data_IF_547893011827
#
_entry.id   IF_547893011827
#
_cell.length_a   1.000
_cell.length_b   1.000
_cell.length_c   1.000
_cell.angle_alpha   90.00
_cell.angle_beta   90.00
_cell.angle_gamma   90.00
#
_symmetry.space_group_name_H-M   'P 1'
#
loop_
_entity.id
_entity.type
_entity.pdbx_description
1 polymer ?
#
# COMPACT_ATOMS: atom_id res chain seq x y z
N UNK A 1 5.54 -57.27 30.56
CA UNK A 1 6.35 -56.42 29.21
C UNK A 1 6.51 -55.13 29.67
N UNK A 2 7.42 -54.63 29.65
CA UNK A 2 7.73 -53.48 29.80
C UNK A 2 7.69 -52.57 28.41
N UNK A 3 6.43 -51.32 29.20
CA UNK A 3 5.98 -50.79 27.84
C UNK A 3 7.30 -49.85 27.14
N UNK A 4 7.19 -50.71 25.57
CA UNK A 4 8.20 -49.56 24.73
C UNK A 4 8.06 -47.96 24.66
N UNK A 5 9.03 -47.09 24.95
CA UNK A 5 8.73 -46.04 25.19
C UNK A 5 7.94 -45.84 23.71
N UNK A 6 7.02 -44.76 23.75
CA UNK A 6 6.07 -44.29 22.88
C UNK A 6 7.21 -42.82 22.00
N UNK A 7 7.97 -42.82 21.18
CA UNK A 7 8.59 -42.19 20.79
C UNK A 7 7.83 -41.31 19.95
N UNK A 8 7.03 -40.46 20.39
CA UNK A 8 6.40 -39.61 19.40
C UNK A 8 7.22 -38.98 18.54
N UNK A 9 7.10 -39.68 17.15
CA UNK A 9 7.69 -38.99 15.84
C UNK A 9 7.41 -38.27 15.26
N UNK A 10 8.37 -36.52 15.09
CA UNK A 10 8.08 -35.43 14.29
C UNK A 10 6.84 -35.82 12.90
N UNK A 11 6.22 -34.71 13.40
CA UNK A 11 5.02 -35.21 11.53
C UNK A 11 5.54 -35.57 10.13
N UNK A 12 6.93 -34.80 10.28
CA UNK A 12 7.64 -35.00 9.05
C UNK A 12 9.08 -35.91 9.67
N UNK A 13 8.81 -37.05 8.99
CA UNK A 13 10.19 -37.93 9.37
C UNK A 13 11.29 -37.80 8.42
N UNK A 14 12.34 -37.96 8.07
CA UNK A 14 13.80 -37.54 7.06
C UNK A 14 14.36 -39.25 7.63
N UNK A 15 14.73 -39.67 6.55
CA UNK A 15 15.85 -40.61 6.36
C UNK A 15 17.21 -40.69 5.33
N UNK A 16 18.52 -40.73 5.95
CA UNK A 16 19.62 -40.75 4.74
C UNK A 16 20.63 -39.66 5.20
N UNK A 17 20.45 -39.44 7.23
CA UNK A 17 21.23 -37.82 7.92
C UNK A 17 22.17 -39.11 8.48
N UNK A 18 22.48 -40.85 8.22
CA UNK A 18 23.41 -40.98 8.53
C UNK A 18 23.43 -41.97 9.78
N UNK A 19 22.08 -42.31 10.36
CA UNK A 19 21.93 -43.04 11.35
C UNK A 19 21.21 -44.30 10.47
N UNK A 20 21.86 -45.20 10.11
CA UNK A 20 20.96 -46.62 9.72
C UNK A 20 19.74 -47.39 10.48
N UNK A 21 19.85 -47.30 11.76
CA UNK A 21 19.16 -47.62 12.60
C UNK A 21 17.31 -46.99 12.79
N UNK A 22 17.90 -45.81 12.96
CA UNK A 22 16.72 -45.06 12.59
C UNK A 22 15.95 -45.26 11.13
N UNK A 23 16.51 -45.07 9.97
CA UNK A 23 16.67 -45.03 8.41
C UNK A 23 15.81 -46.55 8.40
N UNK A 24 16.15 -47.53 8.81
CA UNK A 24 15.83 -48.91 8.80
C UNK A 24 14.51 -49.09 10.08
N UNK A 25 14.47 -48.48 10.98
CA UNK A 25 12.70 -48.50 11.52
C UNK A 25 11.81 -47.15 11.02
N UNK A 26 12.37 -46.25 10.19
CA UNK A 26 10.77 -45.39 9.58
C UNK A 26 10.55 -46.57 8.35
N UNK A 27 11.46 -47.05 7.69
CA UNK A 27 11.59 -47.66 6.46
C UNK A 27 10.40 -48.53 6.91
N UNK A 28 10.68 -49.86 8.05
CA UNK A 28 9.76 -50.25 8.57
C UNK A 28 7.72 -49.61 9.55
N UNK A 29 8.35 -49.00 9.84
CA UNK A 29 7.08 -48.19 10.14
C UNK A 29 5.93 -47.81 8.90
N UNK A 30 6.80 -47.59 7.83
CA UNK A 30 6.29 -47.23 6.25
C UNK A 30 5.88 -48.45 5.90
N UNK A 31 6.34 -49.33 5.76
CA UNK A 31 5.31 -50.78 5.60
C UNK A 31 4.31 -51.09 6.23
N UNK A 32 4.46 -50.78 7.70
CA UNK A 32 3.52 -51.15 8.71
C UNK A 32 1.82 -50.02 7.87
N UNK A 33 2.39 -49.32 7.45
CA UNK A 33 1.16 -48.49 7.15
C UNK A 33 1.16 -47.80 8.23
N UNK A 34 2.28 -47.55 9.30
CA UNK A 34 2.29 -46.25 10.32
C UNK A 34 3.14 -45.03 10.16
N UNK A 35 3.34 -44.80 8.78
CA UNK A 35 4.12 -43.57 8.11
C UNK A 35 3.62 -43.81 6.84
N UNK A 36 3.43 -42.51 6.25
CA UNK A 36 2.80 -42.57 4.73
C UNK A 36 4.29 -41.54 3.91
N UNK A 37 4.66 -42.40 2.95
CA UNK A 37 6.12 -41.69 1.88
C UNK A 37 5.26 -40.51 1.30
N UNK A 38 6.18 -39.48 1.79
CA UNK A 38 5.81 -38.20 0.78
C UNK A 38 6.65 -38.17 -0.41
N UNK A 39 7.70 -38.59 -0.04
CA UNK A 39 8.94 -38.26 -1.09
C UNK A 39 10.19 -39.30 -1.05
N UNK A 40 10.87 -39.65 -2.02
CA UNK A 40 11.99 -40.79 -1.37
C UNK A 40 12.48 -40.12 -0.26
N UNK A 41 12.87 -40.80 0.46
CA UNK A 41 13.50 -40.10 2.04
C UNK A 41 12.54 -39.14 3.16
N UNK A 42 11.48 -38.82 2.61
CA UNK A 42 10.77 -38.10 3.08
C UNK A 42 8.91 -38.87 3.66
N UNK A 43 9.04 -39.22 4.79
CA UNK A 43 7.75 -39.98 5.30
C UNK A 43 6.65 -38.79 6.73
N UNK A 44 5.42 -38.91 6.53
CA UNK A 44 4.72 -38.51 7.70
C UNK A 44 4.33 -39.63 8.75
N UNK A 45 3.92 -38.82 9.15
CA UNK A 45 3.31 -39.69 10.73
C UNK A 45 2.10 -39.56 10.52
N UNK A 46 1.57 -38.36 10.24
CA UNK A 46 0.11 -37.87 10.39
C UNK A 46 -0.38 -38.21 9.09
N UNK A 47 -1.42 -39.45 9.40
CA UNK A 47 -2.07 -39.80 8.40
C UNK A 47 -3.59 -39.65 8.14
N UNK A 48 -4.13 -38.46 9.11
CA UNK A 48 -5.04 -38.11 9.26
C UNK A 48 -5.70 -37.09 8.38
N UNK A 49 -4.60 -35.99 8.42
CA UNK A 49 -4.48 -34.79 7.05
C UNK A 49 -3.79 -35.54 5.71
N UNK A 50 -4.58 -34.30 4.78
CA UNK A 50 -4.26 -34.37 3.43
C UNK A 50 -2.32 -34.71 3.48
N UNK A 51 -2.36 -35.48 2.45
CA UNK A 51 -1.03 -35.41 2.19
C UNK A 51 0.29 -34.11 1.93
N UNK A 52 -0.97 -33.41 1.24
CA UNK A 52 -0.51 -31.79 0.37
C UNK A 52 -0.64 -30.94 1.37
N UNK A 53 -1.31 -30.82 2.91
CA UNK A 53 -1.46 -29.64 3.82
C UNK A 53 -0.17 -30.32 4.79
N UNK A 54 0.47 -31.13 4.96
CA UNK A 54 1.41 -31.94 5.33
C UNK A 54 2.32 -30.76 4.61
N UNK A 55 2.53 -31.25 3.08
CA UNK A 55 3.65 -30.85 2.51
C UNK A 55 3.78 -29.20 2.61
N UNK A 56 2.56 -28.71 2.61
CA UNK A 56 2.55 -27.34 2.49
C UNK A 56 3.19 -26.33 3.87
N UNK A 57 2.34 -26.77 4.91
CA UNK A 57 3.36 -26.77 6.23
C UNK A 57 4.79 -27.21 6.13
N UNK A 58 5.37 -28.06 6.05
CA UNK A 58 6.37 -28.29 6.14
C UNK A 58 7.21 -28.25 4.97
N UNK A 59 6.87 -27.69 3.76
CA UNK A 59 8.09 -27.59 2.64
C UNK A 59 9.22 -26.76 3.12
N UNK A 60 9.58 -26.30 3.48
CA UNK A 60 10.77 -25.52 4.23
C UNK A 60 11.87 -26.42 4.55
N UNK A 61 11.40 -27.34 5.64
CA UNK A 61 12.62 -28.22 5.99
C UNK A 61 12.23 -29.64 5.38
N UNK A 62 11.16 -29.84 4.30
CA UNK A 62 11.37 -30.75 2.97
C UNK A 62 12.51 -30.55 1.98
N UNK A 63 12.09 -29.33 1.37
CA UNK A 63 13.10 -28.81 0.51
C UNK A 63 14.22 -28.52 0.96
N UNK A 64 14.98 -28.01 2.05
CA UNK A 64 16.10 -27.97 2.86
C UNK A 64 16.34 -29.50 3.47
N UNK A 65 15.95 -30.55 3.30
CA UNK A 65 16.37 -31.82 3.20
C UNK A 65 16.87 -31.97 1.64
N UNK A 66 16.01 -32.04 0.70
CA UNK A 66 16.50 -33.16 -0.44
C UNK A 66 17.02 -32.32 -1.09
N UNK A 67 17.54 -30.75 -0.49
CA UNK A 67 18.18 -30.01 -1.90
C UNK A 67 18.98 -28.73 -0.96
N UNK A 68 20.11 -29.60 -0.19
CA UNK A 68 21.04 -28.76 0.67
C UNK A 68 21.49 -27.67 -0.46
N UNK A 69 22.01 -26.59 0.42
CA UNK A 69 22.55 -24.81 -0.58
C UNK A 69 22.26 -25.17 -1.80
N UNK A 70 20.76 -25.72 -2.22
CA UNK A 70 19.90 -24.91 -3.00
C UNK A 70 19.23 -23.23 -2.78
N UNK A 71 19.40 -21.98 -3.66
CA UNK A 71 18.89 -20.89 -3.43
C UNK A 71 17.76 -20.65 -4.51
N UNK A 72 16.67 -20.47 -3.50
CA UNK A 72 15.11 -19.67 -3.71
C UNK A 72 15.41 -18.97 -4.86
N UNK A 73 14.99 -19.05 -5.79
CA UNK A 73 15.49 -17.95 -7.37
C UNK A 73 14.12 -17.60 -7.56
N UNK A 74 14.35 -16.69 -8.89
CA UNK A 74 13.68 -15.98 -9.41
C UNK A 74 12.45 -15.44 -9.21
N UNK A 75 11.14 -15.97 -9.53
CA UNK A 75 9.81 -15.41 -8.35
C UNK A 75 9.88 -16.11 -6.90
N UNK A 76 10.59 -17.28 -6.90
CA UNK A 76 10.27 -17.83 -5.24
C UNK A 76 11.69 -17.45 -4.44
N UNK A 77 12.55 -16.71 -5.23
CA UNK A 77 13.57 -15.71 -4.51
C UNK A 77 13.03 -14.27 -4.21
N UNK A 78 11.79 -13.73 -4.66
CA UNK A 78 11.37 -13.00 -4.27
C UNK A 78 10.13 -12.79 -2.99
N UNK A 79 9.34 -14.29 -3.60
CA UNK A 79 8.43 -14.50 -2.76
C UNK A 79 8.93 -15.35 -0.94
N UNK A 80 9.70 -16.04 -1.30
CA UNK A 80 10.29 -16.27 -0.32
C UNK A 80 9.60 -17.69 0.28
N UNK A 81 8.65 -18.10 -0.46
CA UNK A 81 7.63 -19.30 -0.49
C UNK A 81 7.03 -19.86 -2.04
N UNK A 82 6.21 -21.08 -1.64
CA UNK A 82 5.62 -21.68 -2.93
C UNK A 82 4.54 -20.55 -3.61
N UNK A 83 4.20 -20.49 -4.76
CA UNK A 83 3.35 -19.94 -5.11
C UNK A 83 2.45 -20.91 -5.88
N UNK A 84 1.36 -21.15 -6.24
CA UNK A 84 0.71 -22.02 -6.46
C UNK A 84 0.86 -23.06 -6.90
N UNK A 85 1.35 -24.17 -6.08
CA UNK A 85 2.23 -24.95 -5.44
C UNK A 85 3.37 -25.41 -6.44
N UNK A 86 4.04 -24.05 -6.74
CA UNK A 86 5.21 -24.62 -7.22
C UNK A 86 6.27 -23.45 -6.77
N UNK A 87 7.79 -24.45 -7.00
CA UNK A 87 8.87 -23.54 -6.20
C UNK A 87 10.06 -23.39 -6.65
N UNK A 88 10.53 -22.54 -7.23
CA UNK A 88 12.13 -22.83 -8.25
C UNK A 88 13.04 -22.18 -7.72
N UNK A 89 13.91 -23.20 -7.78
CA UNK A 89 15.55 -23.30 -6.89
C UNK A 89 16.60 -22.86 -7.96
N UNK A 90 17.84 -22.51 -7.77
CA UNK A 90 19.14 -23.02 -8.29
C UNK A 90 20.11 -23.83 -7.83
N UNK A 91 20.40 -24.78 -8.36
CA UNK A 91 21.21 -25.75 -7.45
C UNK A 91 22.18 -26.47 -9.08
N UNK A 92 23.38 -26.85 -8.83
CA UNK A 92 24.64 -27.40 -9.81
C UNK A 92 24.45 -27.39 -11.15
N UNK A 93 24.19 -28.36 -11.89
CA UNK A 93 24.34 -28.05 -13.27
C UNK A 93 22.90 -29.07 -14.01
N UNK A 94 22.50 -29.96 -12.92
CA UNK A 94 21.55 -30.43 -13.61
C UNK A 94 20.04 -30.31 -13.32
N UNK A 95 19.13 -30.06 -14.64
CA UNK A 95 17.94 -28.85 -14.39
C UNK A 95 16.88 -30.63 -14.06
N UNK A 96 16.07 -30.65 -13.47
CA UNK A 96 15.55 -31.93 -12.40
C UNK A 96 13.78 -31.05 -11.68
N UNK A 97 12.91 -31.94 -11.85
CA UNK A 97 11.53 -31.32 -11.15
C UNK A 97 11.80 -32.63 -9.71
N UNK A 98 11.42 -32.13 -9.17
CA UNK A 98 10.58 -33.20 -7.37
C UNK A 98 8.88 -32.78 -7.59
N UNK A 99 8.53 -33.71 -7.68
CA UNK A 99 6.97 -33.81 -7.18
C UNK A 99 6.88 -34.14 -6.11
N UNK A 100 5.98 -33.49 -5.22
CA UNK A 100 5.85 -33.91 -3.86
C UNK A 100 3.95 -33.67 -3.68
N UNK A 101 4.05 -34.26 -2.88
CA UNK A 101 2.09 -33.73 -3.19
C UNK A 101 1.63 -32.29 -2.61
N UNK A 102 1.37 -31.86 -3.82
CA UNK A 102 0.91 -30.38 -3.82
C UNK A 102 1.74 -29.37 -3.74
N UNK A 103 2.99 -30.00 -4.49
CA UNK A 103 3.87 -29.14 -4.60
C UNK A 103 5.07 -29.77 -5.64
N UNK A 104 5.23 -28.82 -6.59
CA UNK A 104 6.49 -28.76 -7.64
C UNK A 104 7.71 -27.88 -7.37
N UNK A 105 9.08 -28.85 -7.26
CA UNK A 105 9.81 -28.04 -6.84
C UNK A 105 10.84 -28.07 -8.27
N UNK A 106 11.03 -27.21 -8.70
CA UNK A 106 11.57 -26.62 -10.21
C UNK A 106 13.19 -26.58 -9.78
N UNK A 107 14.20 -27.29 -10.23
CA UNK A 107 15.35 -27.25 -9.98
C UNK A 107 16.13 -26.80 -11.52
N UNK A 108 16.64 -25.03 -11.30
CA UNK A 108 17.29 -24.72 -12.63
C UNK A 108 18.60 -24.89 -12.22
N UNK A 109 19.92 -25.27 -13.25
CA UNK A 109 21.01 -25.44 -13.72
C UNK A 109 21.50 -23.48 -13.34
N UNK A 110 22.79 -24.05 -12.87
CA UNK A 110 23.10 -22.05 -11.89
C UNK A 110 23.73 -22.44 -10.89
N UNK A 111 24.87 -21.17 -10.48
CA UNK A 111 25.59 -20.99 -9.28
C UNK A 111 24.74 -21.53 -8.14
N UNK A 112 25.59 -21.88 -6.92
CA UNK A 112 24.65 -21.93 -6.01
C UNK A 112 24.96 -20.27 -5.23
N UNK A 113 24.71 -20.23 -3.31
CA UNK A 113 24.87 -18.97 -2.81
C UNK A 113 25.83 -18.25 -3.24
N UNK A 114 25.50 -17.08 -3.89
CA UNK A 114 26.86 -15.51 -4.02
C UNK A 114 26.64 -14.84 -2.59
N UNK A 115 27.47 -13.80 -3.20
CA UNK A 115 27.39 -12.33 -1.99
C UNK A 115 26.40 -11.86 -1.96
N UNK A 116 25.58 -11.94 -0.50
CA UNK A 116 24.09 -11.12 -0.76
C UNK A 116 23.20 -12.13 -0.36
N UNK A 117 23.44 -13.27 -1.04
CA UNK A 117 22.37 -14.44 -0.46
C UNK A 117 22.01 -14.52 0.90
N UNK A 118 21.29 -14.80 1.43
CA UNK A 118 20.57 -15.19 2.74
C UNK A 118 20.34 -16.49 3.08
N UNK A 119 21.29 -17.21 4.13
CA UNK A 119 20.69 -18.46 4.83
C UNK A 119 19.59 -18.20 5.30
N UNK A 120 18.74 -20.15 4.78
CA UNK A 120 17.88 -20.04 4.85
C UNK A 120 17.03 -20.83 5.14
N UNK A 121 17.35 -21.73 6.43
CA UNK A 121 17.76 -23.16 6.91
C UNK A 121 18.72 -23.76 5.97
N UNK A 122 18.58 -24.96 5.68
CA UNK A 122 19.84 -25.92 5.09
C UNK A 122 19.84 -25.05 3.71
N UNK A 123 19.05 -23.91 3.27
CA UNK A 123 18.87 -23.51 1.53
C UNK A 123 19.55 -21.97 1.67
N UNK A 124 19.30 -21.20 0.67
CA UNK A 124 19.64 -19.88 0.63
C UNK A 124 18.40 -19.18 0.41
N UNK A 125 18.00 -17.91 0.59
CA UNK A 125 17.13 -16.82 -0.31
C UNK A 125 17.77 -16.34 -1.41
N UNK A 126 17.46 -15.71 -2.54
CA UNK A 126 18.52 -15.09 -3.24
C UNK A 126 18.13 -13.55 -2.86
N UNK A 127 19.37 -12.93 -2.72
CA UNK A 127 19.33 -11.48 -2.56
C UNK A 127 18.27 -10.89 -3.60
N UNK A 128 18.46 -9.31 -3.21
CA UNK A 128 17.14 -8.41 -3.96
C UNK A 128 17.82 -8.17 -5.24
N UNK A 129 19.23 -7.96 -5.41
CA UNK A 129 19.88 -7.66 -6.71
C UNK A 129 19.75 -9.23 -7.69
N UNK A 130 19.91 -10.09 -7.08
CA UNK A 130 20.04 -11.59 -7.89
C UNK A 130 18.41 -11.87 -7.99
N UNK A 131 17.41 -11.78 -7.39
CA UNK A 131 16.10 -12.35 -7.63
C UNK A 131 15.32 -10.90 -9.20
N UNK A 132 16.32 -9.95 -9.22
CA UNK A 132 15.44 -8.89 -9.99
C UNK A 132 16.41 -8.93 -10.82
N UNK A 133 17.62 -9.34 -10.89
CA UNK A 133 17.81 -9.80 -12.59
C UNK A 133 17.67 -11.47 -12.96
N UNK A 134 17.52 -12.18 -12.30
CA UNK A 134 16.59 -13.26 -12.75
C UNK A 134 15.54 -13.57 -12.73
N UNK A 135 14.61 -12.61 -12.59
CA UNK A 135 12.95 -12.03 -13.24
C UNK A 135 12.97 -11.46 -14.79
N UNK A 136 14.28 -11.11 -15.27
CA UNK A 136 14.26 -10.41 -16.29
C UNK A 136 14.76 -10.79 -17.26
N UNK A 137 14.37 -12.36 -16.91
CA UNK A 137 14.63 -13.52 -18.46
C UNK A 137 13.45 -13.56 -19.08
N UNK A 138 13.75 -13.55 -20.53
CA UNK A 138 12.83 -13.66 -21.51
C UNK A 138 12.83 -14.94 -22.43
N UNK A 139 11.31 -15.58 -22.88
CA UNK A 139 11.06 -16.31 -24.12
C UNK A 139 10.49 -17.08 -22.97
N UNK A 140 11.13 -19.22 -23.84
CA UNK A 140 10.87 -20.04 -22.93
C UNK A 140 11.51 -20.16 -21.71
N UNK A 141 12.82 -19.64 -21.34
CA UNK A 141 13.44 -19.55 -20.14
C UNK A 141 12.87 -18.18 -19.20
N UNK A 142 12.00 -17.77 -19.86
CA UNK A 142 11.15 -16.90 -18.74
C UNK A 142 10.00 -17.94 -18.14
N UNK A 143 8.75 -18.06 -18.66
CA UNK A 143 7.76 -18.89 -18.19
C UNK A 143 7.65 -18.47 -16.98
N UNK A 144 6.67 -19.43 -16.57
CA UNK A 144 5.75 -19.52 -15.13
C UNK A 144 7.20 -18.98 -14.11
N UNK A 145 8.48 -19.36 -14.36
CA UNK A 145 9.32 -18.89 -12.91
C UNK A 145 9.50 -17.27 -12.99
N UNK A 146 9.07 -16.42 -13.61
CA UNK A 146 9.70 -15.23 -13.64
C UNK A 146 8.29 -14.41 -13.60
N UNK A 147 8.51 -13.51 -12.69
CA UNK A 147 7.19 -12.68 -12.14
C UNK A 147 6.81 -11.56 -13.35
N UNK A 148 5.29 -11.24 -13.20
CA UNK A 148 5.54 -10.49 -15.07
C UNK A 148 6.43 -8.91 -14.66
N UNK A 149 6.72 -7.98 -15.24
CA UNK A 149 7.39 -6.78 -15.22
C UNK A 149 6.73 -5.96 -14.39
N UNK A 150 5.70 -5.95 -14.84
CA UNK A 150 4.53 -4.60 -13.73
C UNK A 150 4.47 -5.09 -11.97
N UNK A 151 5.26 -6.04 -11.72
CA UNK A 151 5.34 -6.76 -10.50
C UNK A 151 6.60 -6.10 -10.13
N UNK A 152 7.88 -6.63 -11.27
CA UNK A 152 8.98 -5.83 -10.46
C UNK A 152 9.11 -4.39 -10.72
N UNK A 153 8.42 -3.38 -11.39
CA UNK A 153 7.95 -2.28 -11.34
C UNK A 153 7.73 -1.82 -10.55
N UNK A 154 6.52 -2.39 -9.65
CA UNK A 154 5.77 -1.87 -8.42
C UNK A 154 6.85 -2.32 -7.02
N UNK A 155 7.76 -3.11 -7.08
CA UNK A 155 8.78 -3.75 -6.43
C UNK A 155 9.53 -2.25 -6.52
N UNK A 156 10.28 -2.03 -7.11
CA UNK A 156 11.00 -1.05 -8.00
C UNK A 156 10.59 0.44 -7.23
N UNK A 157 9.43 0.72 -7.57
CA UNK A 157 8.77 2.20 -6.80
C UNK A 157 8.64 2.14 -5.64
N UNK A 158 8.27 0.75 -4.70
CA UNK A 158 8.20 0.79 -3.60
C UNK A 158 9.50 0.94 -3.04
N UNK A 159 10.96 0.51 -3.35
CA UNK A 159 11.96 0.59 -2.98
C UNK A 159 12.80 2.00 -3.16
N UNK A 160 12.17 3.04 -4.10
CA UNK A 160 12.28 4.56 -4.42
C UNK A 160 11.63 5.17 -3.34
N UNK A 161 10.59 4.83 -3.10
CA UNK A 161 9.52 5.61 -1.97
C UNK A 161 9.99 5.64 -0.76
N UNK A 162 10.24 4.08 -0.55
CA UNK A 162 10.75 4.17 0.62
C UNK A 162 12.66 3.92 1.11
N UNK A 163 12.87 4.02 0.26
CA UNK A 163 14.39 4.19 0.44
C UNK A 163 15.25 5.14 -0.24
N UNK A 164 14.65 5.58 -0.87
CA UNK A 164 14.99 7.24 -1.89
C UNK A 164 16.03 6.15 -2.74
N UNK A 165 16.30 7.44 -3.90
CA UNK A 165 17.05 7.67 -4.71
C UNK A 165 18.58 6.36 -4.64
N UNK A 166 19.11 7.33 -3.39
CA UNK A 166 20.62 6.57 -3.00
C UNK A 166 20.54 5.05 -3.36
N UNK A 167 19.46 4.69 -2.13
CA UNK A 167 19.37 3.50 -2.27
C UNK A 167 19.01 2.46 -3.15
N UNK A 168 18.10 2.96 -4.11
CA UNK A 168 17.96 2.48 -5.44
C UNK A 168 19.41 2.02 -6.26
N UNK A 169 19.93 3.15 -6.52
CA UNK A 169 21.44 3.27 -7.63
C UNK A 169 22.30 1.91 -7.18
N UNK A 170 22.31 1.87 -5.29
CA UNK A 170 22.43 1.09 -4.45
C UNK A 170 22.42 0.00 -4.78
N UNK A 171 21.51 -0.71 -5.00
CA UNK A 171 21.15 -1.86 -5.59
C UNK A 171 21.41 -2.15 -7.31
N UNK A 172 20.81 -1.23 -8.15
CA UNK A 172 21.28 -0.89 -9.35
C UNK A 172 22.52 -1.06 -9.54
N UNK A 173 23.80 -0.91 -9.20
CA UNK A 173 24.99 -1.10 -9.01
C UNK A 173 25.26 -2.62 -8.17
N UNK A 174 24.91 -3.25 -7.17
CA UNK A 174 24.97 -4.44 -7.17
C UNK A 174 24.24 -5.12 -7.88
N UNK A 175 23.03 -5.33 -8.56
CA UNK A 175 22.79 -5.71 -10.17
C UNK A 175 23.85 -5.86 -11.35
N UNK A 176 24.68 -4.77 -11.13
CA UNK A 176 25.41 -4.50 -12.21
C UNK A 176 26.36 -5.71 -11.68
N UNK A 177 27.27 -5.84 -10.66
CA UNK A 177 28.59 -6.57 -10.69
C UNK A 177 28.20 -8.08 -10.14
N UNK A 178 26.63 -8.35 -9.74
CA UNK A 178 26.13 -9.45 -10.05
C UNK A 178 25.82 -10.04 -11.13
N UNK A 179 25.62 -9.70 -12.19
CA UNK A 179 25.20 -9.73 -13.41
C UNK A 179 26.53 -10.42 -14.49
N UNK A 180 27.70 -9.44 -14.17
CA UNK A 180 29.27 -10.49 -14.70
C UNK A 180 29.22 -12.12 -13.63
N UNK A 181 28.93 -12.31 -12.57
CA UNK A 181 29.39 -13.62 -12.03
C UNK A 181 27.98 -14.51 -12.17
N UNK A 182 27.05 -14.09 -12.92
CA UNK A 182 26.11 -15.10 -13.04
C UNK A 182 25.54 -15.09 -14.33
N UNK A 183 26.23 -14.83 -15.37
CA UNK A 183 26.57 -14.33 -16.84
C UNK A 183 24.71 -13.72 -17.32
N UNK A 184 24.42 -12.83 -16.75
CA UNK A 184 22.84 -11.91 -16.83
C UNK A 184 23.29 -10.88 -17.60
N UNK A 185 23.76 -10.59 -18.26
CA UNK A 185 24.59 -8.89 -18.93
C UNK A 185 23.12 -8.50 -19.37
N UNK A 186 22.70 -9.64 -20.39
CA UNK A 186 21.09 -9.25 -21.33
C UNK A 186 20.29 -8.40 -20.25
N UNK A 187 19.88 -9.58 -19.26
CA UNK A 187 19.10 -9.36 -18.20
C UNK A 187 19.44 -7.90 -17.16
N UNK A 188 20.32 -7.45 -17.15
CA UNK A 188 20.76 -5.71 -16.51
C UNK A 188 20.35 -5.15 -17.28
N UNK A 189 20.80 -5.36 -18.62
CA UNK A 189 20.45 -4.13 -19.41
C UNK A 189 19.16 -3.50 -19.45
N UNK A 190 18.05 -4.49 -19.49
CA UNK A 190 16.46 -4.36 -19.40
C UNK A 190 16.27 -3.87 -18.27
N UNK A 191 17.16 -4.92 -16.98
CA UNK A 191 16.33 -4.11 -15.97
C UNK A 191 16.98 -2.56 -15.50
N UNK A 192 18.45 -2.17 -16.12
CA UNK A 192 19.06 -1.15 -16.18
C UNK A 192 18.17 -0.26 -17.13
N UNK A 193 17.63 -0.56 -18.06
CA UNK A 193 16.74 0.21 -18.78
C UNK A 193 15.00 0.72 -18.25
N UNK A 194 14.63 -0.49 -17.00
CA UNK A 194 13.65 0.14 -16.57
C UNK A 194 13.80 0.75 -15.47
N UNK A 195 14.92 0.97 -14.62
CA UNK A 195 15.29 1.39 -13.65
C UNK A 195 15.71 2.95 -14.38
N UNK A 196 15.86 3.32 -15.47
CA UNK A 196 16.95 4.24 -15.66
C UNK A 196 15.74 5.22 -16.13
N UNK A 197 14.58 4.62 -16.77
CA UNK A 197 13.53 5.25 -16.91
C UNK A 197 12.65 5.59 -16.35
N UNK A 198 12.59 5.01 -14.88
CA UNK A 198 11.83 5.45 -13.27
C UNK A 198 12.29 6.89 -12.67
N UNK A 199 13.82 6.81 -13.32
CA UNK A 199 14.50 7.67 -12.83
C UNK A 199 14.26 9.44 -13.73
N UNK A 200 13.93 9.14 -14.92
CA UNK A 200 13.64 9.89 -15.97
C UNK A 200 15.12 10.09 -16.57
N UNK A 201 16.01 9.11 -16.70
CA UNK A 201 17.38 9.09 -17.49
C UNK A 201 17.10 8.32 -18.76
N UNK A 202 16.23 7.42 -19.02
CA UNK A 202 15.94 7.02 -20.12
C UNK A 202 14.05 7.10 -20.63
N UNK A 203 13.69 6.31 -22.00
CA UNK A 203 12.74 6.93 -22.22
C UNK A 203 11.49 5.56 -21.69
N UNK A 204 10.39 6.21 -21.03
CA UNK A 204 8.98 6.00 -20.29
C UNK A 204 9.04 4.34 -20.95
N UNK A 205 8.96 4.33 -22.11
CA UNK A 205 8.57 3.02 -23.11
C UNK A 205 8.45 2.08 -23.06
N UNK A 206 10.01 1.85 -22.09
CA UNK A 206 10.15 0.66 -21.57
C UNK A 206 9.04 0.06 -20.53
N UNK A 207 7.81 0.98 -20.03
CA UNK A 207 7.41 0.93 -18.87
C UNK A 207 6.09 0.38 -19.20
N UNK A 208 5.58 -0.91 -18.40
CA UNK A 208 4.31 -1.56 -18.62
C UNK A 208 3.36 -0.83 -17.41
N UNK A 209 3.31 -0.91 -16.35
CA UNK A 209 2.79 -0.23 -15.18
C UNK A 209 2.17 0.65 -15.51
N UNK A 210 1.34 1.19 -14.74
CA UNK A 210 0.65 2.34 -14.85
C UNK A 210 1.30 3.70 -13.43
N UNK A 211 1.46 2.59 -12.25
CA UNK A 211 3.05 3.20 -11.37
C UNK A 211 3.75 3.95 -11.92
N UNK A 212 4.88 3.12 -12.26
CA UNK A 212 5.92 3.45 -12.98
C UNK A 212 5.83 4.57 -14.22
N UNK A 213 5.07 4.44 -14.92
CA UNK A 213 4.60 5.41 -15.78
C UNK A 213 4.60 6.82 -15.23
N UNK A 214 3.74 6.80 -13.85
CA UNK A 214 3.14 7.99 -13.34
C UNK A 214 4.56 8.70 -12.93
N UNK A 215 5.61 7.80 -12.37
CA UNK A 215 6.41 7.93 -11.58
C UNK A 215 7.59 8.76 -12.39
N UNK A 216 7.66 7.78 -13.86
CA UNK A 216 8.62 8.58 -14.79
C UNK A 216 8.14 9.85 -15.41
N UNK A 217 6.42 10.03 -15.68
CA UNK A 217 6.36 11.32 -15.48
C UNK A 217 6.06 12.39 -14.29
N UNK A 218 6.79 11.88 -13.38
CA UNK A 218 6.97 13.13 -12.05
C UNK A 218 5.43 12.84 -10.99
N UNK A 219 4.74 11.80 -11.50
CA UNK A 219 3.33 12.08 -10.30
C UNK A 219 3.08 10.30 -9.80
N UNK A 220 4.09 10.39 -9.36
CA UNK A 220 3.73 9.30 -8.43
C UNK A 220 2.81 8.92 -6.84
N UNK A 221 1.95 7.93 -7.06
CA UNK A 221 1.10 7.72 -6.33
C UNK A 221 1.10 6.61 -5.41
N UNK A 222 0.31 6.56 -4.27
CA UNK A 222 0.26 5.84 -3.10
C UNK A 222 -1.08 4.49 -3.44
N UNK A 223 -0.71 3.63 -4.55
CA UNK A 223 -1.36 2.35 -5.22
C UNK A 223 -2.18 1.49 -3.98
N UNK A 224 -1.50 1.64 -2.34
CA UNK A 224 -2.76 1.05 -1.22
C UNK A 224 -3.94 2.02 -1.11
N UNK A 225 -3.48 3.20 -0.90
CA UNK A 225 -4.75 4.68 -1.27
C UNK A 225 -5.64 4.05 -2.18
N UNK A 226 -5.19 4.02 -3.62
CA UNK A 226 -6.40 3.86 -4.43
C UNK A 226 -6.91 2.75 -4.76
N UNK A 227 -6.06 1.70 -3.77
CA UNK A 227 -7.55 0.25 -3.96
C UNK A 227 -8.36 0.28 -2.67
N UNK A 228 -8.55 1.37 -1.53
CA UNK A 228 -9.18 1.96 -0.92
C UNK A 228 -10.32 2.91 -1.38
N UNK A 229 -9.44 3.89 -1.96
CA UNK A 229 -10.82 4.23 -3.08
C UNK A 229 -11.50 3.79 -3.68
N UNK A 230 -10.67 2.87 -4.75
CA UNK A 230 -11.69 1.89 -5.62
C UNK A 230 -12.80 1.14 -4.95
N UNK A 231 -12.56 0.72 -3.69
CA UNK A 231 -13.72 -0.03 -2.70
C UNK A 231 -14.39 0.82 -2.41
N UNK A 232 -14.66 2.17 -1.87
CA UNK A 232 -15.40 3.43 -1.90
C UNK A 232 -16.38 3.56 -2.92
N UNK A 233 -15.86 4.00 -3.97
CA UNK A 233 -16.25 3.86 -5.37
C UNK A 233 -17.13 3.10 -5.42
N UNK A 234 -16.69 1.83 -5.68
CA UNK A 234 -17.68 0.38 -6.02
C UNK A 234 -18.83 0.90 -4.93
N UNK A 235 -18.48 1.19 -3.44
CA UNK A 235 -20.10 1.17 -2.92
C UNK A 235 -21.14 2.46 -3.31
N UNK A 236 -20.23 3.56 -3.04
CA UNK A 236 -20.86 5.13 -3.74
C UNK A 236 -21.78 4.86 -5.14
N UNK A 237 -21.34 4.46 -5.86
CA UNK A 237 -21.74 4.09 -7.22
C UNK A 237 -22.88 3.52 -7.31
N UNK A 238 -23.28 2.25 -6.38
CA UNK A 238 -24.03 1.40 -6.16
C UNK A 238 -25.27 1.58 -5.78
N UNK A 239 -25.44 2.78 -5.08
CA UNK A 239 -26.32 3.44 -4.26
C UNK A 239 -27.01 4.40 -4.56
N UNK A 240 -28.61 4.41 -4.04
CA UNK A 240 -29.24 5.48 -4.78
C UNK A 240 -29.21 6.61 -3.21
N UNK A 241 -28.89 7.67 -3.66
CA UNK A 241 -28.75 8.97 -2.33
C UNK A 241 -30.18 9.90 -2.21
N UNK A 242 -30.21 10.38 -1.13
CA UNK A 242 -31.45 11.20 -0.97
C UNK A 242 -30.83 12.83 -1.27
N UNK A 243 -32.18 13.40 -2.37
CA UNK A 243 -31.73 14.66 -2.69
C UNK A 243 -32.38 15.58 -1.97
N UNK A 244 -31.42 16.22 -1.20
CA UNK A 244 -32.10 17.21 -0.49
C UNK A 244 -31.55 18.60 -0.97
N UNK A 245 -32.20 19.16 -1.48
CA UNK A 245 -31.67 20.64 -1.97
C UNK A 245 -31.81 22.06 -1.00
N UNK A 246 -30.73 22.80 -1.27
CA UNK A 246 -30.60 23.51 -0.45
C UNK A 246 -31.59 24.53 -0.17
N UNK A 247 -31.79 25.01 1.49
CA UNK A 247 -33.02 26.52 2.06
C UNK A 247 -32.43 27.15 2.62
N UNK A 248 -30.79 27.66 2.46
CA UNK A 248 -29.77 28.30 3.40
C UNK A 248 -29.24 28.88 2.29
N UNK A 249 -29.22 29.35 1.25
CA UNK A 249 -29.26 29.84 0.00
C UNK A 249 -28.35 31.32 0.46
N UNK A 250 -29.28 32.35 0.74
CA UNK A 250 -29.43 33.46 1.08
C UNK A 250 -29.54 34.32 2.24
N UNK A 251 -28.89 35.44 2.37
CA UNK A 251 -29.07 36.15 3.66
C UNK A 251 -28.86 35.31 5.00
N UNK A 252 -29.62 35.74 6.39
CA UNK A 252 -29.14 35.49 7.63
C UNK A 252 -28.92 33.84 7.67
N UNK A 253 -29.73 33.17 6.51
CA UNK A 253 -29.82 31.31 6.85
C UNK A 253 -28.36 31.06 6.29
N UNK A 254 -27.99 31.59 5.15
CA UNK A 254 -26.36 31.42 5.44
C UNK A 254 -25.30 31.49 5.93
N UNK A 255 -25.20 32.72 6.67
CA UNK A 255 -24.72 33.25 7.13
C UNK A 255 -24.83 32.41 8.57
N UNK A 256 -25.92 32.08 8.87
CA UNK A 256 -26.21 31.07 10.14
C UNK A 256 -25.35 29.44 10.06
N UNK A 257 -25.86 29.20 8.53
CA UNK A 257 -24.98 27.59 8.00
C UNK A 257 -23.86 27.95 8.07
N UNK A 258 -23.34 28.69 7.68
CA UNK A 258 -21.64 28.94 7.63
C UNK A 258 -20.42 29.49 8.70
N UNK A 259 -21.68 29.61 9.99
CA UNK A 259 -21.08 29.83 11.23
C UNK A 259 -21.06 28.63 11.64
N UNK A 260 -22.14 27.74 12.00
CA UNK A 260 -21.91 26.82 12.43
C UNK A 260 -21.40 25.27 11.71
N UNK A 261 -21.72 25.60 10.06
CA UNK A 261 -20.49 24.74 9.80
C UNK A 261 -18.87 24.92 10.24
N UNK A 262 -17.98 26.40 9.84
CA UNK A 262 -17.09 26.66 10.88
C UNK A 262 -17.07 26.07 12.14
N UNK A 263 -17.82 26.78 13.01
CA UNK A 263 -17.65 26.10 14.59
C UNK A 263 -17.77 24.91 14.67
N UNK A 264 -18.95 24.00 14.76
CA UNK A 264 -18.38 22.50 14.95
C UNK A 264 -17.55 22.37 13.65
N UNK A 265 -16.96 22.16 12.50
CA UNK A 265 -15.52 21.87 12.00
C UNK A 265 -14.16 21.89 12.66
N UNK A 266 -14.34 23.10 13.68
CA UNK A 266 -13.25 23.61 13.86
C UNK A 266 -13.21 22.99 15.71
N UNK A 267 -14.75 22.54 16.36
CA UNK A 267 -14.73 21.70 17.28
C UNK A 267 -14.09 20.76 17.18
N UNK A 268 -14.68 19.67 16.09
CA UNK A 268 -14.10 18.74 15.67
C UNK A 268 -12.34 18.68 16.00
N UNK A 269 -11.82 19.45 15.40
CA UNK A 269 -10.40 19.43 15.55
C UNK A 269 -9.57 19.70 16.80
N UNK A 270 -10.62 20.05 17.84
CA UNK A 270 -10.03 20.39 19.29
C UNK A 270 -10.27 22.29 19.63
N UNK A 271 -10.43 22.85 18.83
CA UNK A 271 -10.60 23.97 18.57
C UNK A 271 -12.15 24.65 19.02
N UNK A 272 -12.06 24.62 20.79
CA UNK A 272 -13.07 24.82 21.53
C UNK A 272 -13.55 25.62 22.04
N UNK A 273 -14.44 27.09 21.40
CA UNK A 273 -14.85 28.02 21.97
C UNK A 273 -16.21 27.79 22.35
N UNK A 274 -16.72 29.09 23.44
CA UNK A 274 -18.53 28.94 23.69
C UNK A 274 -18.86 29.44 22.45
N UNK A 275 -19.93 29.45 22.35
CA UNK A 275 -20.79 29.83 20.61
C UNK A 275 -20.87 31.44 20.75
N UNK A 276 -20.59 31.89 21.66
CA UNK A 276 -21.04 33.41 22.11
C UNK A 276 -19.45 33.93 21.59
N UNK A 277 -18.16 33.65 21.90
CA UNK A 277 -17.13 33.56 21.56
C UNK A 277 -16.86 33.62 19.91
N UNK A 278 -17.14 32.60 20.04
CA UNK A 278 -17.08 32.16 17.90
C UNK A 278 -18.32 33.49 17.59
N UNK A 279 -19.11 33.90 17.93
CA UNK A 279 -20.27 34.90 16.97
C UNK A 279 -19.30 36.15 17.18
N UNK A 280 -18.72 36.20 18.53
CA UNK A 280 -17.19 38.08 18.70
C UNK A 280 -16.72 37.93 17.54
N UNK A 281 -15.85 36.38 17.22
CA UNK A 281 -14.83 36.50 16.27
C UNK A 281 -15.69 36.29 15.08
N UNK A 282 -16.62 35.72 14.53
CA UNK A 282 -16.97 35.57 12.84
C UNK A 282 -17.53 37.10 12.65
N UNK A 283 -18.42 37.42 13.47
CA UNK A 283 -19.67 38.54 13.29
C UNK A 283 -18.68 40.01 13.47
N UNK A 284 -17.86 40.19 14.90
CA UNK A 284 -17.50 41.71 14.75
C UNK A 284 -16.27 41.52 14.72
N UNK A 285 -15.40 40.32 14.43
CA UNK A 285 -14.23 40.78 14.72
C UNK A 285 -13.13 40.34 15.34
N UNK A 286 -13.71 40.27 16.85
CA UNK A 286 -13.13 40.23 17.73
C UNK A 286 -12.26 38.44 18.19
N UNK A 287 -10.67 39.26 17.81
CA UNK A 287 -10.04 37.97 18.34
C UNK A 287 -9.85 37.62 19.65
N UNK A 288 -10.13 36.36 20.46
CA UNK A 288 -9.61 36.04 21.99
C UNK A 288 -8.25 36.36 22.55
N UNK A 289 -7.89 37.14 23.04
CA UNK A 289 -6.66 37.49 23.38
C UNK A 289 -5.42 36.48 23.38
N UNK A 290 -5.82 35.17 24.33
CA UNK A 290 -5.55 33.78 24.75
C UNK A 290 -5.30 33.10 23.52
N UNK A 291 -6.24 33.30 22.23
CA UNK A 291 -5.95 32.57 21.53
C UNK A 291 -6.59 32.91 20.25
N UNK A 292 -5.21 33.87 19.67
CA UNK A 292 -5.82 34.52 18.26
C UNK A 292 -5.53 33.66 17.02
N UNK A 293 -4.91 32.53 17.01
CA UNK A 293 -4.70 31.34 15.82
C UNK A 293 -5.67 30.67 16.11
N UNK A 294 -6.34 30.13 17.07
CA UNK A 294 -7.70 29.44 17.22
C UNK A 294 -8.71 30.19 16.62
N UNK A 295 -8.89 32.19 16.70
CA UNK A 295 -9.87 32.58 16.60
C UNK A 295 -9.87 32.84 15.06
N UNK A 296 -8.23 32.99 14.73
CA UNK A 296 -8.42 33.02 12.98
C UNK A 296 -9.01 32.11 12.17
N UNK A 297 -8.32 30.31 12.37
CA UNK A 297 -8.88 29.18 12.10
C UNK A 297 -10.36 29.15 12.04
N UNK A 298 -10.80 29.87 13.07
CA UNK A 298 -12.53 29.85 12.77
C UNK A 298 -13.10 30.51 12.03
N UNK A 299 -12.09 31.81 11.81
CA UNK A 299 -12.97 32.72 10.93
C UNK A 299 -12.53 32.50 9.33
N UNK A 300 -11.14 32.22 9.46
CA UNK A 300 -11.09 31.59 7.85
C UNK A 300 -11.74 30.35 7.59
N UNK A 301 -12.34 29.69 8.48
CA UNK A 301 -13.16 28.55 7.67
C UNK A 301 -14.81 29.10 7.41
N UNK A 302 -14.87 30.19 8.39
CA UNK A 302 -16.03 30.77 8.11
C UNK A 302 -16.42 31.54 7.19
N UNK A 303 -14.85 32.22 6.31
CA UNK A 303 -14.86 32.77 4.90
C UNK A 303 -14.98 31.79 4.08
N UNK A 304 -14.45 30.78 3.73
CA UNK A 304 -14.34 30.05 2.88
C UNK A 304 -15.70 29.15 2.55
N UNK A 305 -16.59 29.29 3.86
CA UNK A 305 -18.06 28.28 4.01
C UNK A 305 -19.17 29.64 3.41
N UNK A 306 -18.93 31.12 3.40
CA UNK A 306 -19.49 32.24 2.92
C UNK A 306 -18.85 32.50 1.68
N UNK A 307 -17.82 32.63 1.36
CA UNK A 307 -17.04 33.03 -0.35
C UNK A 307 -17.53 32.34 -1.15
N UNK A 308 -18.45 32.63 -1.97
CA UNK A 308 -18.56 31.62 -3.30
C UNK A 308 -17.81 31.54 -4.32
N UNK A 309 -16.78 31.92 -4.23
CA UNK A 309 -15.37 31.52 -5.06
C UNK A 309 -14.86 30.02 -4.43
N UNK A 310 -14.82 30.05 -3.26
CA UNK A 310 -14.58 28.59 -2.29
C UNK A 310 -15.93 27.82 -2.43
N UNK A 311 -16.95 28.16 -1.95
CA UNK A 311 -18.25 27.61 -1.47
C UNK A 311 -18.72 26.78 -2.83
N UNK A 312 -18.62 27.70 -3.88
CA UNK A 312 -19.42 27.25 -5.26
C UNK A 312 -19.08 27.08 -6.61
N UNK A 313 -17.60 26.66 -6.36
CA UNK A 313 -16.50 26.79 -7.40
C UNK A 313 -16.48 25.57 -7.72
N UNK A 314 -17.34 24.98 -9.04
CA UNK A 314 -16.87 23.70 -9.77
C UNK A 314 -15.94 23.45 -10.06
N UNK A 315 -15.43 22.30 -9.77
CA UNK A 315 -13.75 21.88 -10.07
C UNK A 315 -14.31 20.89 -11.00
N UNK A 316 -13.59 21.03 -11.84
CA UNK A 316 -13.78 20.43 -13.14
C UNK A 316 -12.28 19.81 -13.66
N UNK A 317 -11.53 19.93 -13.32
CA UNK A 317 -10.24 19.11 -13.33
C UNK A 317 -9.53 18.77 -12.14
N UNK A 318 -8.66 18.23 -12.46
CA UNK A 318 -7.20 17.50 -11.38
C UNK A 318 -6.44 18.83 -10.87
N UNK A 319 -5.92 19.51 -11.84
CA UNK A 319 -5.40 21.09 -11.49
C UNK A 319 -5.97 22.08 -10.26
N UNK A 320 -7.58 22.08 -10.77
CA UNK A 320 -8.46 23.30 -10.33
C UNK A 320 -8.33 22.49 -9.09
N UNK A 321 -8.77 21.14 -8.66
CA UNK A 321 -8.80 20.48 -7.23
C UNK A 321 -7.43 20.60 -6.68
N UNK A 322 -6.75 20.59 -7.16
CA UNK A 322 -5.00 20.62 -6.48
C UNK A 322 -5.09 21.78 -6.03
N UNK A 323 -5.50 23.19 -7.08
CA UNK A 323 -5.54 24.82 -6.51
C UNK A 323 -6.37 25.04 -5.37
N UNK A 324 -7.55 24.35 -5.76
CA UNK A 324 -8.58 24.69 -5.06
C UNK A 324 -8.27 24.27 -3.58
N UNK A 325 -7.90 23.26 -3.31
CA UNK A 325 -7.35 22.31 -1.87
C UNK A 325 -6.79 23.45 -1.58
N UNK A 326 -5.41 23.82 -2.19
CA UNK A 326 -4.02 25.01 -1.20
C UNK A 326 -4.69 26.29 -1.39
N UNK A 327 -5.59 26.65 -1.72
CA UNK A 327 -6.07 28.13 -2.02
C UNK A 327 -7.12 28.20 -0.69
N UNK A 328 -7.96 26.93 0.02
CA UNK A 328 -8.92 27.00 0.88
C UNK A 328 -7.80 26.62 2.33
N UNK A 329 -7.00 26.12 2.23
CA UNK A 329 -5.66 25.57 3.44
C UNK A 329 -5.29 26.67 3.78
N UNK A 330 -4.47 28.04 2.45
CA UNK A 330 -4.05 28.55 3.00
C UNK A 330 -5.06 29.97 3.75
N UNK A 331 -6.47 29.73 3.22
CA UNK A 331 -7.42 30.64 3.87
C UNK A 331 -7.47 30.17 5.28
N UNK A 332 -7.50 28.92 5.46
CA UNK A 332 -8.04 28.43 6.84
C UNK A 332 -6.97 28.92 7.91
N UNK A 333 -5.63 28.08 7.59
CA UNK A 333 -4.44 28.51 8.31
C UNK A 333 -3.97 29.67 8.33
N UNK A 334 -4.24 30.54 7.70
CA UNK A 334 -3.66 32.03 7.39
C UNK A 334 -2.45 32.49 8.70
N UNK A 335 -3.10 32.42 10.17
CA UNK A 335 -2.05 32.42 11.08
C UNK A 335 -1.19 31.51 11.97
N UNK A 336 -1.44 30.16 11.27
CA UNK A 336 -0.58 29.61 11.58
C UNK A 336 0.68 29.25 10.61
N UNK A 337 1.61 29.91 10.39
CA UNK A 337 2.94 30.55 9.77
C UNK A 337 3.64 28.96 9.40
N UNK A 338 4.11 28.77 10.73
CA UNK A 338 4.94 27.09 11.12
C UNK A 338 4.00 26.07 10.62
N UNK A 339 3.02 26.04 10.40
CA UNK A 339 2.46 25.18 9.59
C UNK A 339 2.20 25.16 7.87
N UNK A 340 2.65 26.03 7.18
CA UNK A 340 3.26 26.12 5.75
C UNK A 340 1.75 26.28 5.00
N UNK A 341 0.53 27.31 5.64
CA UNK A 341 -0.71 27.49 4.76
C UNK A 341 -0.35 27.36 3.16
N UNK A 342 -1.31 26.44 2.46
CA UNK A 342 -1.89 26.00 1.51
C UNK A 342 -0.23 25.31 0.30
N UNK A 343 0.63 24.94 1.42
CA UNK A 343 1.73 24.32 1.08
C UNK A 343 1.65 22.62 1.33
N UNK A 344 1.81 21.97 0.39
CA UNK A 344 1.76 20.19 0.42
C UNK A 344 2.87 20.14 1.46
N UNK A 345 2.43 19.24 2.40
CA UNK A 345 3.55 18.42 3.40
C UNK A 345 4.79 18.13 3.02
N UNK A 346 5.75 18.85 3.95
CA UNK A 346 7.63 18.33 3.67
C UNK A 346 7.39 17.21 4.28
N UNK A 347 6.80 16.48 5.43
CA UNK A 347 7.47 15.66 6.14
C UNK A 347 5.93 14.64 5.74
N UNK A 348 6.56 13.07 5.96
CA UNK A 348 5.10 12.38 6.37
C UNK A 348 4.66 12.78 7.50
N UNK A 349 3.55 12.33 7.81
CA UNK A 349 2.68 12.38 9.11
C UNK A 349 1.83 11.19 9.24
N UNK A 350 1.48 11.57 10.84
CA UNK A 350 0.57 10.31 11.33
C UNK A 350 -0.26 10.85 12.36
N UNK A 351 -1.61 9.86 12.42
CA UNK A 351 -2.78 10.01 13.19
C UNK A 351 -2.65 8.68 14.10
N UNK A 352 -2.06 8.87 15.14
CA UNK A 352 -2.42 7.58 16.01
C UNK A 352 -1.34 6.60 15.42
N UNK A 353 -2.00 5.20 15.00
CA UNK A 353 -1.24 4.10 14.47
C UNK A 353 -1.50 4.79 13.14
N UNK A 354 -2.19 5.81 12.79
CA UNK A 354 -2.48 5.78 10.65
C UNK A 354 -1.17 6.46 10.66
N UNK A 355 -0.74 6.16 9.26
CA UNK A 355 0.16 6.70 8.59
C UNK A 355 -0.17 7.05 7.38
N UNK A 356 -0.34 8.61 6.91
CA UNK A 356 -1.08 9.32 5.72
C UNK A 356 -0.24 9.19 4.61
N UNK A 357 -0.62 9.40 3.24
CA UNK A 357 0.03 9.24 1.91
C UNK A 357 1.64 9.73 2.10
N UNK A 358 2.56 9.64 1.96
CA UNK A 358 3.56 9.87 1.94
C UNK A 358 3.98 10.96 0.65
N UNK A 359 4.86 12.05 1.47
CA UNK A 359 4.83 13.66 0.68
C UNK A 359 5.08 13.58 -0.62
N UNK A 360 5.74 12.97 -0.96
CA UNK A 360 6.26 12.99 -2.63
C UNK A 360 5.07 12.19 -3.40
N UNK A 361 4.08 11.24 -2.82
CA UNK A 361 2.89 10.90 -3.38
C UNK A 361 1.69 11.51 -3.24
N UNK A 362 1.82 12.64 -2.87
CA UNK A 362 0.44 13.56 -2.22
C UNK A 362 -0.27 14.02 -3.67
N UNK A 363 0.44 14.70 -4.24
CA UNK A 363 0.11 15.37 -5.79
C UNK A 363 -0.40 13.92 -6.67
N UNK A 364 0.05 12.89 -6.86
CA UNK A 364 -0.36 11.70 -8.03
C UNK A 364 -1.45 11.32 -6.94
N UNK A 365 -1.65 10.88 -5.86
CA UNK A 365 -2.97 10.27 -5.01
C UNK A 365 -4.17 11.19 -5.67
N UNK A 366 -3.85 12.66 -4.87
CA UNK A 366 -4.84 13.44 -5.16
C UNK A 366 -5.38 13.19 -6.53
N UNK A 367 -4.74 13.37 -7.27
CA UNK A 367 -4.80 13.32 -9.44
C UNK A 367 -5.91 12.09 -9.26
N UNK A 368 -5.24 11.26 -9.07
CA UNK A 368 -5.71 9.56 -9.32
C UNK A 368 -7.36 9.36 -8.41
N UNK A 369 -7.30 10.03 -7.22
CA UNK A 369 -8.50 10.29 -6.32
C UNK A 369 -9.34 11.25 -6.88
N UNK A 370 -9.21 12.20 -7.06
CA UNK A 370 -10.21 13.08 -8.51
C UNK A 370 -10.51 12.18 -9.63
N UNK A 371 -9.83 11.50 -10.20
CA UNK A 371 -10.80 10.73 -11.02
C UNK A 371 -11.61 10.20 -11.08
N UNK A 372 -11.91 9.54 -9.85
CA UNK A 372 -12.81 8.43 -9.34
C UNK A 372 -14.19 9.91 -8.73
N UNK A 373 -13.61 10.90 -8.36
CA UNK A 373 -14.41 11.66 -7.83
C UNK A 373 -15.72 12.19 -8.73
N UNK A 374 -14.66 12.04 -10.08
CA UNK A 374 -15.64 12.63 -11.13
C UNK A 374 -16.42 11.90 -11.72
N UNK A 375 -15.74 10.51 -11.90
CA UNK A 375 -16.69 9.40 -12.33
C UNK A 375 -18.10 9.26 -11.87
N UNK A 376 -18.28 10.04 -10.03
CA UNK A 376 -19.20 9.79 -9.72
C UNK A 376 -20.74 10.74 -10.49
N UNK A 377 -21.49 10.24 -10.68
CA UNK A 377 -22.65 11.19 -11.23
C UNK A 377 -23.56 11.65 -9.78
N UNK A 378 -24.05 11.01 -8.72
CA UNK A 378 -24.76 11.57 -7.87
C UNK A 378 -23.57 12.82 -6.97
N UNK A 379 -24.41 13.85 -6.66
CA UNK A 379 -23.86 14.93 -6.30
C UNK A 379 -23.30 14.41 -4.54
N UNK A 380 -24.14 13.84 -3.91
CA UNK A 380 -23.60 13.30 -2.68
C UNK A 380 -22.83 12.27 -2.66
N UNK A 381 -22.49 11.16 -3.47
CA UNK A 381 -21.71 10.11 -3.72
C UNK A 381 -20.56 10.68 -3.76
N UNK A 382 -20.11 11.54 -4.88
CA UNK A 382 -19.19 12.65 -5.00
C UNK A 382 -18.89 13.58 -3.79
N UNK A 383 -19.53 14.22 -3.34
CA UNK A 383 -18.58 14.92 -1.99
C UNK A 383 -18.61 13.46 -0.78
N UNK A 384 -19.13 12.99 -1.08
CA UNK A 384 -18.48 11.51 0.13
C UNK A 384 -17.24 11.20 -0.12
N UNK A 385 -17.29 10.82 -1.42
CA UNK A 385 -15.59 10.69 -2.06
C UNK A 385 -14.60 11.42 -2.20
N UNK A 386 -15.02 12.94 -2.55
CA UNK A 386 -14.49 14.10 -2.01
C UNK A 386 -13.33 14.27 -0.65
N UNK A 387 -14.37 14.11 0.41
CA UNK A 387 -14.06 14.20 1.68
C UNK A 387 -12.95 12.97 2.11
N UNK A 388 -13.22 11.88 1.73
CA UNK A 388 -12.80 10.69 1.47
C UNK A 388 -11.63 10.73 1.49
N UNK A 389 -11.13 10.98 0.08
CA UNK A 389 -9.85 11.31 -0.62
C UNK A 389 -8.80 12.48 0.13
N UNK A 390 -9.39 13.39 0.03
CA UNK A 390 -8.61 14.47 1.17
C UNK A 390 -8.50 13.87 2.52
N UNK A 391 -8.96 13.50 3.32
CA UNK A 391 -8.88 13.06 4.61
C UNK A 391 -7.75 12.09 4.98
N UNK A 392 -8.01 10.95 3.67
CA UNK A 392 -6.93 9.10 3.78
C UNK A 392 -5.70 10.05 3.10
N UNK A 393 -5.45 10.93 2.00
CA UNK A 393 -4.00 11.62 1.63
C UNK A 393 -3.10 12.42 2.53
N UNK A 394 -4.41 13.19 3.40
CA UNK A 394 -3.75 14.20 4.41
C UNK A 394 -2.75 14.99 3.78
N UNK A 395 -2.80 16.19 2.78
CA UNK A 395 -2.21 16.49 1.99
C UNK A 395 -1.10 17.63 2.51
N UNK A 396 -1.75 18.17 3.68
CA UNK A 396 -0.87 19.42 4.22
C UNK A 396 -0.34 18.90 5.62
N UNK A 397 0.20 19.89 6.43
CA UNK A 397 1.12 19.90 7.90
C UNK A 397 0.14 19.70 8.57
N UNK A 398 -0.61 20.52 8.33
CA UNK A 398 -2.21 20.83 9.44
C UNK A 398 -3.70 21.31 8.48
N UNK A 399 -4.72 21.47 9.38
CA UNK A 399 -5.98 21.89 8.61
C UNK A 399 -6.51 20.79 7.80
N UNK A 400 -6.26 19.56 7.61
CA UNK A 400 -6.54 19.06 6.38
C UNK A 400 -8.43 18.23 6.88
N UNK A 401 -8.44 17.79 7.94
CA UNK A 401 -10.14 17.72 8.35
C UNK A 401 -11.17 19.13 7.72
N UNK A 402 -10.67 20.00 8.25
CA UNK A 402 -11.18 21.31 8.02
C UNK A 402 -11.04 21.46 6.59
N UNK A 403 -9.91 21.44 5.74
CA UNK A 403 -9.86 21.28 4.39
C UNK A 403 -10.64 20.39 3.40
N UNK A 404 -11.24 19.20 4.31
CA UNK A 404 -11.89 17.72 3.73
C UNK A 404 -13.56 18.08 3.69
N UNK A 405 -13.90 18.50 4.76
CA UNK A 405 -15.03 19.06 5.05
C UNK A 405 -15.80 20.45 4.31
N UNK A 406 -14.94 21.23 3.96
CA UNK A 406 -15.09 22.41 3.10
C UNK A 406 -15.24 21.73 1.52
N UNK A 407 -14.15 21.00 1.50
CA UNK A 407 -14.37 20.35 -0.04
C UNK A 407 -15.45 19.24 -0.47
N UNK A 408 -15.92 18.83 0.64
CA UNK A 408 -17.01 17.51 0.62
C UNK A 408 -18.66 18.94 0.27
N UNK A 409 -18.60 20.22 1.21
CA UNK A 409 -19.53 21.19 0.58
C UNK A 409 -19.32 21.97 -0.10
N UNK A 410 -18.39 22.01 -1.02
CA UNK A 410 -17.94 23.06 -1.71
C UNK A 410 -19.13 22.05 -3.10
N UNK A 411 -18.44 21.03 -3.18
CA UNK A 411 -19.43 20.03 -3.85
C UNK A 411 -21.07 19.62 -3.89
N UNK A 412 -20.99 19.72 -2.66
CA UNK A 412 -22.74 19.75 -2.71
C UNK A 412 -23.65 21.25 -3.02
N UNK A 413 -22.82 22.39 -2.72
CA UNK A 413 -23.29 23.99 -2.66
C UNK A 413 -23.19 23.86 -4.24
N UNK A 414 -21.84 23.65 -5.18
CA UNK A 414 -22.24 23.70 -6.55
C UNK A 414 -23.34 23.24 -7.20
N UNK A 415 -24.12 21.74 -6.72
CA UNK A 415 -24.81 21.20 -7.36
C UNK A 415 -25.97 21.33 -7.18
N UNK A 416 -26.01 22.78 -5.84
CA UNK A 416 -27.56 23.59 -5.28
C UNK A 416 -27.78 22.49 -3.69
N UNK A 417 -26.91 21.29 -3.25
CA UNK A 417 -27.49 20.80 -2.64
C UNK A 417 -27.18 21.23 -1.48
N UNK A 418 -27.85 20.41 0.17
CA UNK A 418 -28.01 20.60 1.08
C UNK A 418 -26.68 20.16 1.75
N UNK A 419 -26.07 21.07 2.07
CA UNK A 419 -24.57 21.12 2.78
C UNK A 419 -24.48 20.34 4.26
N UNK A 420 -23.46 19.35 4.35
CA UNK A 420 -23.65 18.52 5.77
C UNK A 420 -22.72 19.60 6.62
N UNK A 421 -23.33 19.14 8.04
CA UNK A 421 -22.40 19.96 9.42
C UNK A 421 -22.25 18.84 9.71
N UNK A 422 -21.40 18.06 10.48
CA UNK A 422 -21.08 17.36 11.91
C UNK A 422 -21.36 17.67 13.03
N UNK A 423 -22.32 18.09 13.85
CA UNK A 423 -22.31 18.04 15.56
C UNK A 423 -21.38 17.54 16.05
N UNK A 424 -21.09 18.08 16.99
CA UNK A 424 -19.93 17.56 17.92
C UNK A 424 -20.49 16.10 18.64
N UNK A 425 -21.80 16.26 18.97
CA UNK A 425 -22.67 14.92 19.54
C UNK A 425 -22.45 13.69 18.49
N UNK A 426 -22.03 13.88 17.03
CA UNK A 426 -21.57 12.74 16.18
C UNK A 426 -19.95 12.98 15.98
N UNK A 427 -19.47 13.49 16.78
CA UNK A 427 -17.76 13.70 16.56
C UNK A 427 -17.21 12.18 16.83
N UNK A 428 -17.27 11.20 17.00
CA UNK A 428 -16.87 10.30 17.56
C UNK A 428 -17.73 8.75 16.34
N UNK A 429 -19.03 9.32 15.77
CA UNK A 429 -19.41 8.55 14.87
C UNK A 429 -18.78 8.80 13.48
N UNK A 430 -18.28 9.79 13.53
CA UNK A 430 -17.76 10.63 12.02
C UNK A 430 -16.18 9.63 12.04
N UNK A 431 -15.67 10.21 13.24
CA UNK A 431 -14.36 9.75 13.31
C UNK A 431 -13.52 8.23 13.27
N UNK A 432 -14.47 7.42 13.65
CA UNK A 432 -14.20 6.21 14.18
C UNK A 432 -14.50 5.39 12.48
N UNK A 433 -15.44 5.17 11.68
CA UNK A 433 -15.18 4.69 10.11
C UNK A 433 -13.59 5.53 9.42
N UNK A 434 -13.50 6.15 9.51
CA UNK A 434 -12.25 7.07 9.32
C UNK A 434 -11.04 6.62 10.24
N UNK A 435 -10.91 6.27 10.85
CA UNK A 435 -10.03 5.44 11.64
C UNK A 435 -9.69 4.23 11.69
N UNK A 436 -10.79 3.63 10.75
CA UNK A 436 -11.02 2.34 10.96
C UNK A 436 -10.67 1.82 9.29
N UNK A 437 -10.88 2.42 8.20
CA UNK A 437 -10.73 2.16 7.08
C UNK A 437 -8.95 2.56 6.77
N UNK A 438 -8.68 3.87 7.30
CA UNK A 438 -6.88 3.55 7.61
C UNK A 438 -6.04 2.83 8.08
#
# INVERSE_FOLDING_TARGET
>A
MKPKPDVSLPEVVFTGEGNLAFDRQILRLAGAGQLLKLYQGVYTSNLSSPPESVVQRHWLSIVSHLLPDAVLSYRSGHDAKPVDGRLYVTRGSTRRTLELPGLSVKVIPGPGAVEGDMPYKKLFLASQARWLLENMATGRAGGDRVLPQDVIEAELDKLLTIRGEYRFNEVRDACRKLADKLDRQKEFKRLDGIMGAMLGTHESRKLHSKQALARAAGRPYDPARLALFDTLFSSLRSQVWPEVMSTADTGVARENFAFFESYFSNYIEGTTFLVSEAEEIVFEGKLIANRPEDSHDILGTFQAAMQSHWRDKPVATADDFLLWLKSVNALVMQSRLDKNPGQWKDQNNQAGSTLFVAQELVQGTLREGFDRIAALEDPLARALMTMFVVSEVHPFKDGNGRTARLAMNCVLSAAGRSRIIVPTVYREDYLLPLKSLS
#
